data_IF_245482938358
#
_entry.id   IF_245482938358
#
_cell.length_a   1.000
_cell.length_b   1.000
_cell.length_c   1.000
_cell.angle_alpha   90.00
_cell.angle_beta   90.00
_cell.angle_gamma   90.00
#
_symmetry.space_group_name_H-M   'P 1'
#
loop_
_entity.id
_entity.type
_entity.pdbx_description
1 polymer ?
#
# COMPACT_ATOMS: atom_id res chain seq x y z
N UNK A 1 65.48 -14.62 -55.97
CA UNK A 1 65.27 -13.48 -56.24
C UNK A 1 64.95 -12.15 -55.44
N UNK A 2 65.99 -11.96 -54.60
CA UNK A 2 67.20 -10.74 -54.59
C UNK A 2 65.96 -9.51 -54.60
N UNK A 3 66.42 -8.96 -53.08
CA UNK A 3 67.51 -7.93 -52.51
C UNK A 3 67.06 -7.35 -51.74
N UNK A 4 67.20 -6.96 -50.24
CA UNK A 4 68.59 -6.47 -49.48
C UNK A 4 68.39 -5.14 -49.92
N UNK A 5 67.97 -3.79 -49.25
CA UNK A 5 69.16 -2.76 -48.52
C UNK A 5 68.47 -2.34 -47.33
N UNK A 6 69.78 -2.28 -46.07
CA UNK A 6 69.85 -1.88 -45.02
C UNK A 6 70.05 0.30 -45.42
N UNK A 7 69.62 0.99 -44.53
CA UNK A 7 70.47 2.09 -44.29
C UNK A 7 70.44 2.48 -42.92
N UNK A 8 70.94 2.63 -42.08
CA UNK A 8 71.52 3.33 -40.82
C UNK A 8 71.33 4.49 -40.70
N UNK A 9 71.03 5.01 -39.79
CA UNK A 9 71.55 6.11 -39.06
C UNK A 9 70.65 7.32 -38.42
N UNK A 10 70.26 7.62 -37.13
CA UNK A 10 70.32 8.69 -36.39
C UNK A 10 70.00 9.10 -35.08
N UNK A 11 70.44 8.95 -34.13
CA UNK A 11 70.51 9.10 -33.11
C UNK A 11 69.80 10.64 -32.61
N UNK A 12 69.19 10.76 -32.12
CA UNK A 12 68.53 12.13 -31.44
C UNK A 12 67.81 11.98 -30.16
N UNK A 13 68.71 12.25 -29.35
CA UNK A 13 68.15 12.28 -27.99
C UNK A 13 67.44 13.17 -27.47
N UNK A 14 66.33 13.28 -27.11
CA UNK A 14 64.97 14.60 -27.01
C UNK A 14 64.55 14.05 -25.56
N UNK A 15 64.75 14.85 -24.49
CA UNK A 15 64.47 14.84 -23.14
C UNK A 15 63.17 14.13 -22.51
N UNK A 16 63.37 13.62 -21.49
CA UNK A 16 62.11 13.38 -20.81
C UNK A 16 61.72 14.52 -20.09
N UNK A 17 60.63 14.98 -20.51
CA UNK A 17 59.42 15.86 -19.60
C UNK A 17 58.79 14.83 -18.98
N UNK A 18 58.91 14.46 -17.88
CA UNK A 18 57.68 13.79 -16.62
C UNK A 18 56.47 14.63 -16.59
N UNK A 19 55.48 14.16 -17.66
CA UNK A 19 54.13 15.05 -17.29
C UNK A 19 53.54 14.01 -16.64
N UNK A 20 53.33 14.37 -14.88
CA UNK A 20 52.42 13.44 -14.48
C UNK A 20 51.27 13.89 -14.93
N UNK A 21 50.57 12.47 -15.54
CA UNK A 21 49.18 12.25 -15.47
C UNK A 21 48.50 12.34 -14.32
N UNK A 22 47.95 13.09 -13.70
CA UNK A 22 47.23 12.70 -12.88
C UNK A 22 45.51 12.06 -13.42
N UNK A 23 45.97 10.56 -13.17
CA UNK A 23 44.72 9.85 -13.16
C UNK A 23 43.85 10.30 -12.12
N UNK A 24 43.02 11.29 -13.02
CA UNK A 24 41.91 11.79 -13.03
C UNK A 24 40.56 10.32 -12.73
N UNK A 25 40.97 9.59 -11.36
CA UNK A 25 39.71 8.56 -11.63
C UNK A 25 38.33 9.32 -11.53
N UNK A 26 37.24 9.07 -12.52
CA UNK A 26 36.48 8.69 -12.02
C UNK A 26 35.68 8.23 -11.34
N UNK A 27 36.02 9.02 -10.06
CA UNK A 27 35.20 8.29 -9.06
C UNK A 27 33.98 8.21 -9.38
N UNK A 28 33.03 6.98 -9.12
CA UNK A 28 31.30 6.75 -9.27
C UNK A 28 31.34 7.04 -8.49
N UNK A 29 30.68 8.53 -8.23
CA UNK A 29 29.90 9.84 -7.44
C UNK A 29 28.92 8.44 -7.56
N UNK A 30 28.37 7.95 -7.02
CA UNK A 30 27.20 6.80 -6.63
C UNK A 30 27.11 8.14 -5.08
N UNK A 31 25.82 9.11 -5.59
CA UNK A 31 26.23 10.23 -3.94
C UNK A 31 25.77 9.48 -2.92
N UNK A 32 26.49 9.65 -1.96
CA UNK A 32 26.08 8.88 -1.19
C UNK A 32 25.23 9.78 -0.39
N UNK A 33 24.04 10.23 -0.73
CA UNK A 33 22.86 10.30 -0.33
C UNK A 33 21.79 9.13 -0.37
N UNK A 34 20.95 9.07 1.00
CA UNK A 34 19.90 7.98 1.51
C UNK A 34 18.59 8.65 0.67
N UNK A 35 17.74 7.58 0.07
CA UNK A 35 16.37 7.85 -0.51
C UNK A 35 15.60 9.94 -0.49
N UNK A 36 15.34 9.48 1.03
CA UNK A 36 14.73 10.79 1.18
C UNK A 36 16.23 12.22 0.63
N UNK A 37 16.89 12.35 0.87
CA UNK A 37 17.68 12.96 -0.02
C UNK A 37 18.09 12.91 -1.52
N UNK A 38 18.11 11.77 -2.05
CA UNK A 38 17.82 11.62 -3.75
C UNK A 38 16.50 12.69 -3.79
N UNK A 39 15.43 11.89 -3.07
CA UNK A 39 14.01 12.33 -4.08
C UNK A 39 13.66 13.98 -3.94
N UNK A 40 14.60 14.59 -2.54
CA UNK A 40 14.53 15.86 -2.42
C UNK A 40 15.06 17.01 -3.40
N UNK A 41 16.34 15.95 -3.49
CA UNK A 41 17.47 16.84 -4.64
C UNK A 41 16.22 16.89 -6.12
N UNK A 42 15.63 15.27 -6.55
CA UNK A 42 14.89 15.43 -7.51
C UNK A 42 13.66 16.22 -7.65
N UNK A 43 13.59 16.93 -6.15
CA UNK A 43 11.75 16.97 -5.87
C UNK A 43 10.75 16.48 -6.91
N UNK A 44 10.99 14.82 -6.56
CA UNK A 44 10.39 13.77 -7.33
C UNK A 44 10.81 12.04 -6.78
N UNK A 45 9.25 11.83 -6.17
CA UNK A 45 9.37 10.30 -5.53
C UNK A 45 8.79 9.41 -6.20
N UNK A 46 9.03 8.26 -6.43
CA UNK A 46 8.51 7.14 -7.26
C UNK A 46 7.75 6.26 -6.33
N UNK A 47 6.43 6.30 -6.88
CA UNK A 47 5.44 5.58 -6.04
C UNK A 47 5.31 4.13 -6.71
N UNK A 48 4.64 2.49 -6.46
CA UNK A 48 4.50 1.61 -7.12
C UNK A 48 3.02 1.85 -6.71
N UNK A 49 2.14 1.45 -6.90
CA UNK A 49 0.17 1.19 -6.82
C UNK A 49 -0.52 -0.25 -7.95
N UNK A 50 -1.30 -0.43 -7.14
CA UNK A 50 -1.77 -1.48 -8.04
C UNK A 50 -3.33 -1.52 -8.86
N UNK A 51 -3.59 0.09 -8.82
CA UNK A 51 -4.88 0.76 -9.79
C UNK A 51 -6.25 0.41 -8.75
N UNK A 52 -6.36 0.06 -7.89
CA UNK A 52 -6.95 -0.07 -6.91
C UNK A 52 -7.99 1.21 -6.62
N UNK A 53 -9.23 1.34 -7.00
CA UNK A 53 -10.37 2.20 -6.83
C UNK A 53 -10.52 2.00 -5.58
N UNK A 54 -10.99 2.78 -4.37
CA UNK A 54 -10.64 4.48 -4.20
C UNK A 54 -9.09 4.64 -3.69
N UNK A 55 -8.41 3.48 -3.46
CA UNK A 55 -7.15 4.17 -2.74
C UNK A 55 -6.12 4.40 -3.64
N UNK A 56 -5.44 4.03 -4.77
CA UNK A 56 -4.56 4.04 -5.65
C UNK A 56 -4.66 3.99 -7.09
N UNK A 57 -4.91 4.88 -8.03
CA UNK A 57 -5.53 4.72 -9.68
C UNK A 57 -5.13 5.53 -10.22
N UNK A 58 -5.41 5.55 -11.62
CA UNK A 58 -5.41 6.57 -12.82
C UNK A 58 -6.42 6.53 -12.68
N UNK A 59 -7.01 8.07 -12.95
CA UNK A 59 -8.08 9.08 -13.32
C UNK A 59 -8.10 9.03 -14.93
N UNK A 60 -9.58 9.56 -15.62
CA UNK A 60 -10.29 9.34 -16.61
C UNK A 60 -8.60 9.91 -17.85
N UNK A 61 -8.04 10.94 -17.30
CA UNK A 61 -7.25 11.88 -17.53
C UNK A 61 -5.79 11.50 -17.51
N UNK A 62 -5.45 9.89 -17.09
CA UNK A 62 -4.32 9.44 -16.45
C UNK A 62 -3.34 9.83 -15.83
N UNK A 63 -3.97 10.70 -14.72
CA UNK A 63 -3.42 11.20 -13.50
C UNK A 63 -3.32 10.54 -12.30
N UNK A 64 -2.45 10.18 -11.85
CA UNK A 64 -2.34 9.20 -10.38
C UNK A 64 -3.37 9.98 -9.39
N UNK A 65 -3.62 9.25 -8.49
CA UNK A 65 -4.90 9.64 -7.60
C UNK A 65 -5.26 8.84 -6.98
N UNK A 66 -6.32 8.84 -5.28
CA UNK A 66 -7.12 8.07 -4.87
C UNK A 66 -6.42 8.12 -2.85
N UNK A 67 -7.06 7.96 -2.08
CA UNK A 67 -6.84 8.30 -0.84
C UNK A 67 -5.78 7.98 -0.73
N UNK A 68 -5.07 7.06 -0.87
CA UNK A 68 -4.01 7.08 -0.18
C UNK A 68 -2.60 7.93 -1.09
N UNK A 69 -3.04 8.34 -2.13
CA UNK A 69 -1.88 9.05 -2.89
C UNK A 69 -2.18 10.31 -2.49
N UNK A 70 -3.48 11.22 -1.66
CA UNK A 70 -3.63 12.43 -1.27
C UNK A 70 -2.44 12.49 -0.15
N UNK A 71 -2.99 11.44 0.56
CA UNK A 71 -2.22 11.59 1.74
C UNK A 71 -0.70 11.51 1.84
N UNK A 72 0.04 10.34 0.57
CA UNK A 72 1.43 10.33 0.29
C UNK A 72 1.89 11.61 -0.20
N UNK A 73 1.01 12.54 -1.22
CA UNK A 73 1.40 13.75 -1.95
C UNK A 73 1.51 15.26 -0.77
N UNK A 74 0.77 14.87 0.26
CA UNK A 74 0.46 15.85 1.05
C UNK A 74 2.13 15.68 2.24
N UNK A 75 1.97 14.41 3.19
CA UNK A 75 3.17 14.04 3.30
C UNK A 75 4.82 14.44 2.82
N UNK A 76 4.91 14.05 1.10
CA UNK A 76 5.90 14.23 0.40
C UNK A 76 6.15 16.25 0.29
N UNK A 77 5.10 16.73 0.71
CA UNK A 77 5.14 17.79 -0.17
C UNK A 77 5.98 18.68 1.52
N UNK A 78 5.25 17.84 2.16
CA UNK A 78 6.11 18.73 3.51
C UNK A 78 7.59 18.08 3.93
N UNK A 79 8.03 17.10 3.14
CA UNK A 79 9.28 16.80 3.30
C UNK A 79 10.43 17.40 2.05
N UNK A 80 9.43 18.48 1.53
CA UNK A 80 9.87 18.96 0.64
C UNK A 80 10.45 18.24 -1.47
N UNK A 81 9.27 17.30 -1.23
CA UNK A 81 8.85 16.30 -2.75
C UNK A 81 8.06 16.75 -3.27
N UNK A 82 8.07 17.88 -4.48
CA UNK A 82 7.13 18.33 -5.18
C UNK A 82 6.04 17.33 -5.86
N UNK A 83 6.45 16.19 -6.23
CA UNK A 83 6.25 15.55 -7.16
C UNK A 83 6.05 13.90 -6.68
N UNK A 84 4.99 13.48 -6.97
CA UNK A 84 4.88 11.79 -6.55
C UNK A 84 4.77 10.91 -8.09
N UNK A 85 5.76 10.38 -8.47
CA UNK A 85 4.88 9.54 -9.87
C UNK A 85 4.80 8.17 -9.62
N UNK A 86 3.99 8.07 -9.92
CA UNK A 86 3.04 6.75 -10.41
C UNK A 86 3.37 5.63 -11.25
N UNK A 87 4.07 4.53 -10.39
CA UNK A 87 4.17 3.22 -11.37
C UNK A 87 3.19 2.25 -11.32
N UNK A 88 2.55 1.74 -12.33
CA UNK A 88 1.18 0.93 -12.16
C UNK A 88 2.21 -0.67 -12.21
N UNK A 89 1.66 -1.80 -11.08
CA UNK A 89 1.96 -3.05 -10.92
C UNK A 89 1.07 -3.92 -10.47
N UNK A 90 1.46 -4.76 -10.93
CA UNK A 90 0.65 -6.45 -10.28
C UNK A 90 0.64 -6.14 -8.76
N UNK A 91 -0.30 -6.43 -8.02
CA UNK A 91 -0.08 -6.77 -7.21
C UNK A 91 1.03 -7.45 -6.28
N UNK A 92 1.45 -8.82 -6.44
CA UNK A 92 2.58 -9.57 -6.19
C UNK A 92 3.98 -9.39 -6.14
N UNK A 93 4.18 -8.00 -6.97
CA UNK A 93 5.32 -7.48 -7.72
C UNK A 93 5.41 -6.83 -6.69
N UNK A 94 4.48 -5.69 -6.24
CA UNK A 94 4.88 -4.30 -5.15
C UNK A 94 6.00 -4.71 -4.36
N UNK A 95 6.25 -5.62 -3.48
CA UNK A 95 7.23 -5.65 -2.59
C UNK A 95 8.31 -6.13 -3.15
N UNK A 96 8.51 -7.38 -3.83
CA UNK A 96 9.71 -7.58 -4.99
C UNK A 96 10.03 -6.22 -5.58
N UNK A 97 9.48 -5.59 -6.34
CA UNK A 97 10.04 -4.49 -7.44
C UNK A 97 10.31 -3.14 -6.67
N UNK A 98 10.14 -3.07 -5.25
CA UNK A 98 10.72 -2.27 -4.05
C UNK A 98 11.87 -2.95 -4.11
N UNK A 99 12.50 -3.88 -3.16
CA UNK A 99 13.41 -4.37 -3.02
C UNK A 99 14.57 -4.28 -4.44
N UNK A 100 14.19 -4.27 -5.41
CA UNK A 100 15.17 -3.89 -6.39
C UNK A 100 15.28 -2.87 -7.08
N UNK A 101 14.72 -1.70 -6.21
CA UNK A 101 14.89 -0.15 -6.24
C UNK A 101 14.09 0.30 -7.91
N UNK A 102 13.23 -0.67 -8.25
CA UNK A 102 11.93 -0.19 -9.00
C UNK A 102 11.49 0.97 -8.96
N UNK A 103 11.12 1.33 -7.66
CA UNK A 103 10.74 2.31 -7.16
C UNK A 103 11.11 2.75 -5.90
N UNK A 104 10.97 3.93 -4.98
CA UNK A 104 11.21 4.01 -3.64
C UNK A 104 10.16 3.50 -2.45
N UNK A 105 9.03 3.79 -3.17
CA UNK A 105 7.72 3.32 -1.82
C UNK A 105 6.99 2.75 -2.81
N UNK A 106 5.57 1.79 -2.18
CA UNK A 106 4.91 1.48 -2.61
C UNK A 106 3.86 2.04 -1.65
N UNK A 107 2.70 2.93 -2.99
CA UNK A 107 1.51 3.36 -2.32
C UNK A 107 0.44 2.94 -2.76
N UNK A 108 -0.09 2.02 -2.34
CA UNK A 108 -1.21 0.92 -2.62
C UNK A 108 -2.22 0.21 -1.26
N UNK A 109 -2.13 1.37 -0.29
CA UNK A 109 -2.93 1.12 0.95
C UNK A 109 -2.45 -0.31 1.27
N UNK A 110 -1.47 -0.83 1.23
CA UNK A 110 -1.02 -2.37 1.17
C UNK A 110 -1.57 -2.59 3.07
N UNK A 111 -2.43 -4.01 3.24
CA UNK A 111 -2.44 -3.87 5.27
C UNK A 111 -0.85 -4.44 5.80
N UNK A 112 -0.85 -4.52 6.54
CA UNK A 112 0.41 -4.69 7.66
C UNK A 112 0.34 -5.73 7.91
N UNK A 113 0.86 -7.34 7.64
CA UNK A 113 0.83 -7.85 7.94
C UNK A 113 2.04 -8.52 8.50
N UNK A 114 2.60 -9.66 8.92
CA UNK A 114 3.98 -10.30 9.46
C UNK A 114 4.55 -10.93 8.52
N UNK A 115 4.20 -11.15 7.59
CA UNK A 115 4.73 -11.62 6.10
C UNK A 115 4.87 -10.78 4.88
N UNK A 116 4.55 -9.87 5.19
CA UNK A 116 4.51 -8.50 4.42
C UNK A 116 5.89 -7.43 4.98
N UNK A 117 5.58 -7.35 6.43
CA UNK A 117 6.67 -6.55 7.38
C UNK A 117 7.84 -7.59 7.57
N UNK A 118 8.27 -8.79 7.13
CA UNK A 118 9.12 -9.26 7.03
C UNK A 118 10.38 -8.92 6.09
N UNK A 119 9.46 -8.28 4.94
CA UNK A 119 9.97 -8.40 3.18
C UNK A 119 10.15 -6.60 2.87
N UNK A 120 9.15 -6.06 4.12
CA UNK A 120 9.10 -4.49 3.61
C UNK A 120 9.22 -3.35 4.82
N UNK A 121 9.73 -2.21 5.12
CA UNK A 121 9.51 -1.18 6.29
C UNK A 121 8.13 -0.84 5.60
N UNK A 122 7.25 -0.89 6.63
CA UNK A 122 6.18 -0.56 6.99
C UNK A 122 5.89 1.40 7.50
N UNK A 123 5.32 2.09 7.02
CA UNK A 123 4.80 3.50 7.98
C UNK A 123 4.04 2.82 9.24
N UNK A 124 3.60 3.93 9.70
CA UNK A 124 2.35 3.73 10.74
C UNK A 124 1.00 3.70 10.20
N UNK A 125 0.21 2.94 10.29
CA UNK A 125 -1.34 3.20 10.41
C UNK A 125 -1.86 4.06 9.51
N UNK A 126 -2.32 3.99 8.14
CA UNK A 126 -2.73 5.10 7.44
C UNK A 126 -3.86 4.91 7.39
N UNK A 127 -4.60 4.31 6.91
CA UNK A 127 -6.09 3.60 6.91
C UNK A 127 -6.52 2.32 7.50
N UNK A 128 -7.71 2.32 8.35
CA UNK A 128 -8.03 1.35 8.66
C UNK A 128 -9.17 0.60 7.42
N UNK A 129 -9.17 -0.63 7.73
CA UNK A 129 -9.92 -1.39 6.66
C UNK A 129 -11.26 -2.33 7.63
N UNK A 130 -12.36 -2.85 6.73
CA UNK A 130 -13.24 -2.97 7.03
C UNK A 130 -13.45 -4.31 6.30
N UNK A 131 -13.86 -5.80 5.69
CA UNK A 131 -14.54 -6.48 5.02
C UNK A 131 -15.46 -5.90 4.75
N UNK A 132 -16.12 -6.46 3.28
CA UNK A 132 -17.84 -6.52 3.14
C UNK A 132 -17.78 -7.59 1.79
N UNK A 133 -19.11 -8.46 1.75
CA UNK A 133 -19.36 -9.32 0.41
C UNK A 133 -20.27 -8.49 -0.24
N UNK A 134 -19.21 -8.53 -1.74
CA UNK A 134 -20.57 -7.89 -2.61
C UNK A 134 -21.25 -9.44 -3.44
N UNK A 135 -22.86 -9.56 -3.05
CA UNK A 135 -23.66 -10.33 -3.31
C UNK A 135 -24.30 -10.06 -4.70
N UNK A 136 -24.97 -10.84 -5.61
CA UNK A 136 -26.30 -10.63 -6.47
C UNK A 136 -27.25 -9.59 -5.81
N UNK A 137 -27.85 -8.32 -6.75
CA UNK A 137 -29.00 -7.80 -5.86
C UNK A 137 -29.97 -8.84 -5.29
N UNK A 138 -30.38 -8.23 -4.10
CA UNK A 138 -31.37 -8.95 -3.36
C UNK A 138 -30.60 -9.86 -3.02
N UNK A 139 -29.71 -10.15 -2.37
CA UNK A 139 -28.74 -11.39 -1.64
C UNK A 139 -29.99 -12.27 -1.93
N UNK A 140 -30.03 -13.74 -2.31
CA UNK A 140 -30.48 -14.64 -2.48
C UNK A 140 -30.07 -15.82 -1.46
N UNK A 141 -28.83 -15.50 -0.94
CA UNK A 141 -28.57 -16.77 -0.22
C UNK A 141 -28.32 -16.12 1.25
N UNK A 142 -28.92 -14.90 1.77
CA UNK A 142 -28.88 -14.56 2.56
C UNK A 142 -27.66 -14.14 3.71
N UNK A 143 -26.23 -13.96 2.68
CA UNK A 143 -24.73 -13.80 3.41
C UNK A 143 -24.54 -12.75 4.29
N UNK A 144 -23.98 -12.29 5.08
CA UNK A 144 -23.86 -11.14 5.88
C UNK A 144 -22.36 -10.88 5.90
N UNK A 145 -21.59 -12.28 6.63
CA UNK A 145 -20.14 -12.28 6.55
C UNK A 145 -19.34 -13.44 6.28
N UNK A 146 -18.52 -13.53 6.86
CA UNK A 146 -17.86 -14.63 6.47
C UNK A 146 -18.59 -16.21 7.34
N UNK A 147 -19.36 -15.66 8.59
CA UNK A 147 -19.68 -16.48 9.57
C UNK A 147 -20.99 -17.34 8.84
N UNK A 148 -21.19 -16.83 7.88
CA UNK A 148 -22.75 -17.38 6.89
C UNK A 148 -22.50 -18.19 5.74
N UNK A 149 -21.32 -18.79 5.74
CA UNK A 149 -20.46 -20.14 4.93
C UNK A 149 -20.48 -20.86 5.36
N UNK A 150 -20.37 -21.04 7.21
CA UNK A 150 -20.56 -22.28 7.55
C UNK A 150 -21.80 -23.40 8.43
N UNK A 151 -22.74 -22.26 7.47
CA UNK A 151 -23.84 -23.71 6.99
C UNK A 151 -24.52 -23.52 5.76
N UNK A 152 -23.46 -23.21 4.68
CA UNK A 152 -23.79 -22.52 3.18
C UNK A 152 -23.21 -23.40 2.41
N UNK A 153 -23.78 -23.80 1.24
CA UNK A 153 -23.40 -24.03 0.47
C UNK A 153 -22.68 -23.47 -1.09
N UNK A 154 -22.87 -21.87 -0.47
CA UNK A 154 -22.20 -20.94 -1.31
C UNK A 154 -20.82 -20.53 -1.57
N UNK A 155 -20.56 -20.38 -2.50
CA UNK A 155 -19.16 -19.87 -3.33
C UNK A 155 -18.67 -18.82 -3.31
N UNK A 156 -17.72 -18.22 -2.15
CA UNK A 156 -17.00 -17.63 -2.03
C UNK A 156 -15.24 -17.24 -2.91
N UNK A 157 -15.87 -16.16 -3.84
CA UNK A 157 -14.44 -15.85 -4.10
C UNK A 157 -13.77 -14.47 -3.72
N UNK A 158 -12.46 -14.84 -3.56
CA UNK A 158 -11.50 -13.84 -2.83
C UNK A 158 -10.22 -13.57 -3.84
N UNK A 159 -10.07 -12.57 -3.71
CA UNK A 159 -8.49 -12.07 -4.57
C UNK A 159 -7.06 -12.91 -3.89
N UNK A 160 -6.72 -13.16 -4.50
CA UNK A 160 -5.06 -13.44 -4.81
C UNK A 160 -4.25 -12.30 -3.62
N UNK A 161 -3.96 -13.21 -2.69
CA UNK A 161 -2.98 -11.92 -1.75
C UNK A 161 -3.92 -10.71 -1.20
N UNK A 162 -5.30 -11.19 -0.90
CA UNK A 162 -6.19 -10.19 -0.30
C UNK A 162 -5.99 -10.66 1.10
N UNK A 163 -6.19 -9.89 2.13
CA UNK A 163 -6.55 -10.37 3.73
C UNK A 163 -7.66 -11.30 3.43
N UNK A 164 -9.16 -11.04 3.01
CA UNK A 164 -9.81 -11.85 2.67
C UNK A 164 -9.80 -13.13 2.45
N UNK A 165 -8.64 -13.56 1.48
CA UNK A 165 -8.85 -14.74 1.25
C UNK A 165 -7.61 -15.34 2.69
N UNK A 166 -6.75 -14.69 3.55
CA UNK A 166 -6.25 -15.24 4.72
C UNK A 166 -7.46 -15.90 5.57
N UNK A 167 -8.48 -14.41 5.54
CA UNK A 167 -9.75 -14.90 6.19
C UNK A 167 -10.60 -16.09 6.42
N UNK A 168 -10.53 -16.25 4.96
CA UNK A 168 -11.58 -17.64 4.22
C UNK A 168 -10.75 -18.74 4.58
N UNK A 169 -9.39 -19.00 4.17
CA UNK A 169 -8.50 -19.92 4.62
C UNK A 169 -8.40 -20.61 5.82
N UNK A 170 -7.87 -19.12 6.86
CA UNK A 170 -8.12 -19.60 7.96
C UNK A 170 -9.30 -20.17 9.08
N UNK A 171 -10.86 -19.45 8.90
CA UNK A 171 -11.70 -19.77 9.33
C UNK A 171 -12.15 -20.99 8.37
N UNK A 172 -11.62 -21.40 7.41
CA UNK A 172 -11.62 -22.96 6.82
C UNK A 172 -13.31 -23.01 5.87
N UNK A 173 -13.77 -21.25 5.18
CA UNK A 173 -14.54 -21.34 4.26
C UNK A 173 -14.60 -22.55 2.79
N UNK A 174 -15.39 -24.11 3.15
CA UNK A 174 -15.23 -24.48 2.07
C UNK A 174 -15.51 -24.18 0.43
N UNK A 175 -15.05 -24.14 -0.97
CA UNK A 175 -15.29 -23.95 -1.90
C UNK A 175 -15.54 -22.19 -2.56
N UNK A 176 -14.01 -21.83 -2.36
CA UNK A 176 -13.10 -20.84 -2.12
C UNK A 176 -12.92 -20.42 -3.62
N UNK A 177 -13.44 -19.53 -4.57
CA UNK A 177 -13.21 -19.31 -5.84
C UNK A 177 -11.53 -18.17 -5.88
N UNK A 178 -10.34 -18.58 -6.00
CA UNK A 178 -9.51 -17.51 -6.05
C UNK A 178 -9.17 -16.83 -7.40
N UNK A 179 -9.53 -15.46 -7.56
CA UNK A 179 -9.62 -14.42 -8.37
C UNK A 179 -8.79 -13.33 -8.63
N UNK A 180 -8.13 -12.70 -9.39
CA UNK A 180 -6.88 -11.98 -10.13
C UNK A 180 -6.93 -10.62 -9.43
N UNK A 181 -8.18 -9.87 -9.33
CA UNK A 181 -8.57 -8.39 -9.28
C UNK A 181 -10.12 -8.74 -9.01
N UNK A 182 -10.05 -7.71 -8.23
CA UNK A 182 -11.32 -6.84 -7.86
C UNK A 182 -12.47 -7.22 -9.12
N UNK A 183 -12.10 -6.74 -10.52
CA UNK A 183 -13.29 -7.21 -11.48
C UNK A 183 -13.49 -8.21 -11.98
N UNK A 184 -12.48 -9.22 -11.57
CA UNK A 184 -12.74 -10.95 -11.70
C UNK A 184 -13.98 -11.34 -11.01
N UNK A 185 -13.57 -10.46 -9.69
CA UNK A 185 -14.58 -10.75 -8.99
C UNK A 185 -15.77 -10.25 -8.51
N UNK A 186 -16.39 -9.55 -9.27
CA UNK A 186 -17.28 -8.62 -9.84
C UNK A 186 -17.98 -9.55 -10.85
N UNK A 187 -17.20 -9.92 -11.82
CA UNK A 187 -17.31 -10.80 -13.07
C UNK A 187 -17.76 -11.97 -12.55
N UNK A 188 -17.02 -12.81 -11.47
CA UNK A 188 -17.64 -14.08 -10.69
C UNK A 188 -19.23 -13.74 -10.07
N UNK A 189 -19.63 -12.73 -9.34
CA UNK A 189 -20.88 -12.46 -9.18
C UNK A 189 -21.73 -12.56 -10.23
N UNK A 190 -21.67 -11.48 -10.77
CA UNK A 190 -22.81 -11.08 -11.99
C UNK A 190 -22.87 -12.25 -12.59
N UNK A 191 -21.71 -12.86 -12.96
CA UNK A 191 -22.02 -14.21 -14.13
C UNK A 191 -22.37 -15.87 -13.03
N UNK A 192 -22.69 -15.28 -12.03
CA UNK A 192 -23.38 -16.19 -11.24
C UNK A 192 -22.56 -17.53 -11.31
N UNK A 193 -21.10 -17.27 -10.83
CA UNK A 193 -19.66 -18.58 -11.09
C UNK A 193 -19.15 -18.11 -9.42
N UNK A 194 -19.58 -17.34 -8.74
CA UNK A 194 -19.47 -17.43 -7.23
C UNK A 194 -20.70 -16.49 -6.66
N UNK A 195 -21.57 -16.83 -5.30
CA UNK A 195 -22.55 -16.65 -4.89
C UNK A 195 -22.16 -15.11 -3.79
N UNK A 196 -20.90 -14.83 -3.79
CA UNK A 196 -20.46 -13.52 -2.97
C UNK A 196 -18.90 -13.15 -3.61
N UNK A 197 -18.39 -12.16 -3.46
CA UNK A 197 -17.12 -11.89 -3.86
C UNK A 197 -16.51 -10.65 -2.20
N UNK A 198 -15.84 -11.26 -1.40
CA UNK A 198 -15.22 -10.79 -0.41
C UNK A 198 -14.07 -9.65 -1.03
N UNK A 199 -14.13 -8.94 -0.16
CA UNK A 199 -13.05 -7.75 -0.69
C UNK A 199 -13.28 -5.99 0.72
N UNK A 200 -12.24 -5.50 0.37
CA UNK A 200 -12.03 -4.17 1.40
C UNK A 200 -13.58 -3.80 1.07
N UNK A 201 -14.63 -3.02 1.74
CA UNK A 201 -15.88 -2.39 2.18
C UNK A 201 -15.74 -1.13 1.21
N UNK A 202 -14.86 -0.24 0.84
CA UNK A 202 -14.64 0.80 0.37
C UNK A 202 -14.79 0.52 -1.44
N UNK A 203 -13.72 -0.63 -1.49
CA UNK A 203 -13.84 -0.91 -3.20
C UNK A 203 -15.00 -1.67 -3.45
N UNK A 204 -15.87 -2.39 -2.93
CA UNK A 204 -16.95 -3.13 -3.23
C UNK A 204 -17.85 -2.23 -3.35
N UNK A 205 -17.93 -0.99 -2.18
CA UNK A 205 -18.91 -0.44 -2.33
C UNK A 205 -19.20 0.80 -3.34
N UNK A 206 -17.75 0.73 -3.82
CA UNK A 206 -17.70 1.84 -4.75
C UNK A 206 -18.39 1.38 -6.50
N UNK A 207 -17.75 -0.11 -6.46
CA UNK A 207 -17.93 -1.09 -7.40
C UNK A 207 -19.53 -1.54 -7.82
N UNK A 208 -20.19 -1.17 -6.20
CA UNK A 208 -21.87 -1.90 -6.37
C UNK A 208 -22.50 -0.23 -7.19
N UNK A 209 -22.09 0.85 -6.40
CA UNK A 209 -22.81 1.80 -7.00
C UNK A 209 -22.75 1.91 -8.45
N UNK A 210 -21.74 1.38 -8.97
CA UNK A 210 -21.97 1.52 -10.88
C UNK A 210 -22.38 0.00 -11.17
N UNK A 211 -22.60 -0.88 -10.68
CA UNK A 211 -23.58 -1.96 -11.30
C UNK A 211 -25.03 -2.69 -10.53
N UNK A 212 -25.58 -2.39 -10.72
CA UNK A 212 -27.27 -2.35 -10.47
C UNK A 212 -27.56 -4.03 -10.22
N UNK A 213 -26.61 -4.94 -10.56
CA UNK A 213 -26.91 -6.76 -10.80
C UNK A 213 -25.98 -6.89 -9.12
N UNK A 214 -25.81 -6.06 -8.27
CA UNK A 214 -24.81 -6.52 -7.32
C UNK A 214 -25.41 -5.48 -6.31
N UNK A 215 -25.15 -5.67 -4.58
CA UNK A 215 -25.17 -5.24 -3.61
C UNK A 215 -24.19 -5.53 -2.54
N UNK A 216 -23.60 -4.69 -1.73
CA UNK A 216 -22.49 -4.94 -0.58
C UNK A 216 -23.44 -5.09 0.62
N UNK A 217 -23.19 -5.96 1.23
CA UNK A 217 -24.00 -6.80 2.42
C UNK A 217 -23.38 -5.56 4.00
N UNK A 218 -22.69 -4.75 3.55
CA UNK A 218 -22.66 -3.61 4.89
C UNK A 218 -20.97 -4.09 5.46
N UNK A 219 -20.56 -3.44 5.55
CA UNK A 219 -18.76 -3.62 7.10
C UNK A 219 -19.27 -4.44 7.49
N UNK A 220 -17.81 -5.17 7.94
CA UNK A 220 -17.37 -6.29 9.18
C UNK A 220 -16.48 -6.05 9.14
N UNK A 221 -15.94 -6.44 10.50
CA UNK A 221 -14.44 -6.76 10.91
C UNK A 221 -14.34 -8.20 10.84
N UNK A 222 -13.79 -9.20 10.07
CA UNK A 222 -13.36 -10.33 10.30
C UNK A 222 -12.89 -11.23 11.58
N UNK A 223 -13.63 -11.95 11.97
CA UNK A 223 -13.42 -12.46 13.17
C UNK A 223 -12.83 -14.11 13.16
N UNK A 224 -11.88 -14.54 13.63
CA UNK A 224 -11.03 -15.32 13.58
C UNK A 224 -11.01 -16.15 14.79
N UNK A 225 -11.22 -17.65 15.16
CA UNK A 225 -10.85 -17.90 16.77
C UNK A 225 -11.42 -16.84 17.85
N UNK A 226 -12.99 -16.35 17.64
CA UNK A 226 -13.13 -15.46 18.53
C UNK A 226 -12.13 -14.13 18.65
N UNK A 227 -11.09 -13.74 17.74
CA UNK A 227 -10.89 -12.56 17.61
C UNK A 227 -10.85 -11.67 16.47
N UNK A 228 -11.20 -10.41 16.95
CA UNK A 228 -11.17 -9.63 15.68
C UNK A 228 -10.32 -9.21 15.02
N UNK A 229 -10.22 -9.60 13.49
CA UNK A 229 -9.46 -9.12 12.98
C UNK A 229 -9.20 -7.61 12.60
N UNK A 230 -8.27 -6.96 13.44
CA UNK A 230 -8.10 -4.96 13.06
C UNK A 230 -7.14 -4.80 11.90
N UNK A 231 -7.61 -4.58 10.58
CA UNK A 231 -6.83 -4.23 9.77
C UNK A 231 -6.26 -2.95 9.72
N UNK A 232 -5.26 -2.76 9.56
CA UNK A 232 -4.70 -1.61 8.41
C UNK A 232 -3.78 -1.70 7.37
N UNK A 233 -3.63 -0.39 6.53
CA UNK A 233 -3.06 -0.43 5.50
C UNK A 233 -2.08 0.83 5.79
N UNK A 234 -1.14 1.01 4.77
CA UNK A 234 -0.14 1.95 4.81
C UNK A 234 0.92 1.84 3.52
N UNK A 235 1.57 3.10 3.57
CA UNK A 235 2.97 2.74 2.59
C UNK A 235 4.24 2.48 2.95
N UNK A 236 4.36 1.09 1.98
CA UNK A 236 5.65 0.47 2.33
C UNK A 236 7.21 1.20 1.66
N UNK A 237 8.20 1.02 2.13
CA UNK A 237 9.90 1.61 1.68
C UNK A 237 10.48 0.17 2.39
N UNK A 238 11.88 0.10 1.66
CA UNK A 238 12.59 -0.63 1.99
C UNK A 238 13.30 -0.61 3.19
N UNK A 239 13.28 -2.00 3.73
CA UNK A 239 13.87 -1.82 5.05
C UNK A 239 15.26 -1.25 5.48
N UNK A 240 15.88 -0.73 4.55
CA UNK A 240 17.12 0.44 4.61
C UNK A 240 16.62 1.53 4.98
N UNK A 241 15.83 2.32 3.86
CA UNK A 241 15.23 3.74 4.19
C UNK A 241 14.44 4.14 5.03
N UNK A 242 15.35 4.10 6.42
CA UNK A 242 15.24 4.10 7.68
C UNK A 242 14.83 5.88 8.14
N UNK A 243 15.57 6.46 7.40
CA UNK A 243 15.19 8.42 7.60
C UNK A 243 14.05 8.64 6.55
N UNK A 244 14.12 7.94 5.52
CA UNK A 244 12.55 8.33 4.84
C UNK A 244 11.67 7.81 5.36
N UNK A 245 11.34 6.77 6.28
CA UNK A 245 10.35 5.89 6.82
C UNK A 245 9.94 6.98 8.40
N UNK A 246 11.19 7.26 8.93
CA UNK A 246 11.28 7.94 10.30
C UNK A 246 10.47 9.24 9.86
N UNK A 247 10.88 10.46 8.61
CA UNK A 247 10.15 11.66 8.30
C UNK A 247 8.87 11.40 8.12
N UNK A 248 8.67 10.84 7.08
CA UNK A 248 7.34 10.00 6.67
C UNK A 248 6.36 9.55 7.79
N UNK A 249 6.70 9.25 8.93
CA UNK A 249 5.89 8.80 10.12
C UNK A 249 5.38 10.32 10.75
N UNK A 250 6.39 11.00 10.71
CA UNK A 250 6.12 12.46 11.65
C UNK A 250 5.36 13.16 10.55
N UNK A 251 4.97 13.74 9.55
CA UNK A 251 3.88 13.98 8.93
C UNK A 251 3.28 13.03 8.96
N UNK A 252 2.74 12.11 8.75
CA UNK A 252 1.73 11.39 8.94
C UNK A 252 1.15 11.58 10.51
N UNK A 253 2.01 11.34 10.95
CA UNK A 253 1.24 11.50 12.28
C UNK A 253 0.25 12.85 13.13
N UNK A 254 0.65 13.70 11.84
CA UNK A 254 -0.26 15.06 12.18
C UNK A 254 -1.39 15.17 11.02
N UNK A 255 -1.48 14.01 10.07
CA UNK A 255 -2.95 14.02 9.28
C UNK A 255 -3.67 13.22 10.44
N UNK A 256 -3.31 12.23 10.57
CA UNK A 256 -4.19 10.89 10.81
C UNK A 256 -5.00 10.82 12.99
N UNK A 257 -3.78 12.56 13.42
CA UNK A 257 -4.12 12.90 14.60
C UNK A 257 -5.09 13.70 14.61
N UNK A 258 -5.77 14.51 13.62
CA UNK A 258 -6.27 15.34 12.89
C UNK A 258 -7.72 14.79 12.19
N UNK A 259 -8.91 14.30 12.46
CA UNK A 259 -9.73 13.99 11.95
C UNK A 259 -10.30 15.08 10.68
N UNK A 260 -10.03 16.55 10.85
CA UNK A 260 -10.59 17.34 9.87
C UNK A 260 -9.55 17.35 8.59
N UNK A 261 -8.51 17.20 8.85
CA UNK A 261 -7.34 17.15 7.82
C UNK A 261 -7.16 15.94 6.95
N UNK A 262 -7.59 14.72 8.11
CA UNK A 262 -7.90 13.46 7.32
C UNK A 262 -8.75 13.34 6.25
N UNK A 263 -10.08 13.94 6.54
CA UNK A 263 -11.23 13.70 6.35
C UNK A 263 -11.04 14.98 4.93
N UNK A 264 -10.18 15.81 4.56
CA UNK A 264 -10.20 16.55 3.96
C UNK A 264 -9.17 16.45 3.08
N UNK A 265 -8.10 14.97 2.85
CA UNK A 265 -7.41 14.77 1.98
C UNK A 265 -8.64 13.66 1.83
N UNK A 266 -9.35 12.92 2.30
CA UNK A 266 -9.88 11.38 1.93
C UNK A 266 -11.06 11.13 1.47
N UNK A 267 -11.68 12.38 1.92
CA UNK A 267 -13.51 12.25 2.22
C UNK A 267 -13.95 11.95 0.37
N UNK A 268 -13.34 12.96 -0.67
CA UNK A 268 -13.37 12.97 -2.17
C UNK A 268 -13.48 11.42 -2.32
N UNK A 269 -12.71 10.45 -1.94
CA UNK A 269 -12.52 8.98 -2.26
C UNK A 269 -13.50 8.08 -1.75
N UNK A 270 -14.27 8.89 -0.96
CA UNK A 270 -15.72 7.87 -0.10
C UNK A 270 -14.81 7.79 1.11
N UNK A 271 -14.01 8.29 2.14
CA UNK A 271 -13.04 7.61 3.17
C UNK A 271 -13.92 9.11 4.37
N UNK A 272 -13.88 8.47 5.32
CA UNK A 272 -14.20 9.31 6.46
C UNK A 272 -13.48 9.14 7.97
N UNK A 273 -14.16 9.37 8.92
CA UNK A 273 -13.17 9.56 10.31
C UNK A 273 -12.98 8.25 10.55
N UNK A 274 -14.29 7.31 10.51
CA UNK A 274 -14.19 5.73 9.97
C UNK A 274 -13.18 4.91 9.84
N UNK A 275 -12.36 5.58 9.07
CA UNK A 275 -11.56 4.68 8.14
C UNK A 275 -10.10 5.60 8.68
N UNK A 276 -10.03 6.21 9.93
CA UNK A 276 -8.49 6.85 10.44
C UNK A 276 -8.22 6.02 11.73
N UNK A 277 -6.90 5.62 11.37
CA UNK A 277 -6.55 4.58 12.47
C UNK A 277 -6.51 5.28 13.94
N UNK A 278 -7.17 4.33 14.82
CA UNK A 278 -7.27 4.61 16.02
C UNK A 278 -5.81 5.08 16.93
N UNK A 279 -5.84 6.16 17.87
CA UNK A 279 -4.67 6.19 18.64
C UNK A 279 -4.25 5.38 19.28
N UNK A 280 -2.55 5.06 19.56
CA UNK A 280 -2.29 3.76 20.27
C UNK A 280 -2.16 2.90 18.73
N UNK A 281 -2.90 2.44 17.63
CA UNK A 281 -2.78 1.56 17.10
C UNK A 281 -1.33 1.90 16.21
N UNK A 282 -0.11 0.60 15.85
CA UNK A 282 0.75 0.93 15.34
C UNK A 282 1.03 -0.17 14.67
N UNK A 283 2.17 0.40 13.58
CA UNK A 283 2.27 -1.20 12.43
C UNK A 283 3.20 -2.12 13.13
N UNK A 284 4.47 -1.54 14.55
CA UNK A 284 4.58 -2.90 15.07
C UNK A 284 3.62 -3.85 15.57
N UNK A 285 2.61 -3.28 16.12
CA UNK A 285 1.27 -4.44 17.24
C UNK A 285 1.07 -5.49 15.71
N UNK A 286 0.82 -5.14 14.45
CA UNK A 286 0.36 -5.75 13.48
C UNK A 286 1.32 -6.63 12.59
N UNK A 287 2.36 -6.02 12.64
CA UNK A 287 3.37 -6.90 12.21
C UNK A 287 4.21 -7.73 12.66
N UNK A 288 3.68 -7.72 13.88
CA UNK A 288 3.83 -8.83 15.09
C UNK A 288 2.56 -9.75 15.65
N UNK A 289 1.90 -9.47 14.49
CA UNK A 289 0.60 -9.94 15.32
C UNK A 289 -0.33 -10.06 16.36
N UNK A 290 0.35 -8.81 17.02
CA UNK A 290 -0.38 -8.25 18.49
C UNK A 290 -1.89 -8.00 18.18
N UNK A 291 -2.71 -8.36 17.73
CA UNK A 291 -3.85 -8.61 17.44
C UNK A 291 -4.96 -8.13 19.07
N UNK A 292 -4.42 -8.78 20.17
CA UNK A 292 -5.15 -8.37 21.35
C UNK A 292 -4.74 -6.36 21.54
N UNK A 293 -3.48 -6.21 21.45
CA UNK A 293 -3.01 -4.69 21.76
C UNK A 293 -3.31 -3.90 20.45
N UNK A 294 -3.48 -4.25 19.14
CA UNK A 294 -4.73 -3.67 18.20
C UNK A 294 -5.77 -3.42 18.81
N UNK A 295 -6.83 -4.54 19.39
CA UNK A 295 -8.04 -4.62 19.67
C UNK A 295 -8.30 -3.51 20.90
N UNK A 296 -7.29 -3.65 21.61
CA UNK A 296 -7.43 -2.83 22.93
C UNK A 296 -7.36 -1.01 22.45
N UNK A 297 -6.55 -0.71 21.38
CA UNK A 297 -6.00 0.66 20.99
C UNK A 297 -7.62 1.17 20.21
N UNK A 298 -7.93 0.37 19.66
CA UNK A 298 -9.77 0.28 18.70
C UNK A 298 -10.44 0.56 19.61
N UNK A 299 -10.67 -0.27 20.58
CA UNK A 299 -11.82 -0.43 21.82
C UNK A 299 -11.63 1.26 22.68
N UNK A 300 -10.14 1.71 22.86
CA UNK A 300 -10.16 2.57 23.63
C UNK A 300 -10.44 4.00 22.59
N UNK A 301 -10.37 4.13 21.54
CA UNK A 301 -10.80 5.51 20.83
C UNK A 301 -12.05 5.70 20.76
N UNK A 302 -13.01 4.20 20.77
CA UNK A 302 -14.60 3.96 20.23
C UNK A 302 -14.73 4.55 22.02
N UNK A 303 -14.14 4.34 23.01
CA UNK A 303 -14.43 4.54 24.49
C UNK A 303 -14.25 6.33 24.60
N UNK A 304 -13.80 6.38 24.19
CA UNK A 304 -13.11 7.93 24.66
C UNK A 304 -14.30 9.04 24.09
N UNK A 305 -14.96 9.03 23.03
CA UNK A 305 -16.19 9.80 22.47
C UNK A 305 -17.03 9.94 23.24
N UNK A 306 -17.68 8.86 23.95
CA UNK A 306 -18.73 9.17 24.73
C UNK A 306 -18.56 9.89 25.93
N UNK A 307 -17.34 10.16 26.89
CA UNK A 307 -17.27 11.26 27.83
C UNK A 307 -17.61 12.34 27.91
N UNK A 308 -17.31 13.24 26.10
CA UNK A 308 -17.17 13.83 25.76
C UNK A 308 -18.61 15.24 26.07
N UNK A 309 -19.83 14.31 25.66
CA UNK A 309 -20.90 14.61 25.41
C UNK A 309 -21.61 14.84 26.47
N UNK A 310 -21.79 14.50 28.18
CA UNK A 310 -21.97 14.79 28.64
C UNK A 310 -21.56 16.04 30.19
N UNK A 311 -20.58 16.76 29.40
CA UNK A 311 -19.84 17.85 30.52
C UNK A 311 -20.38 19.26 29.73
N UNK A 312 -21.52 19.44 28.89
CA UNK A 312 -22.27 20.74 27.97
C UNK A 312 -23.39 20.64 28.89
N UNK A 313 -23.61 20.04 30.01
CA UNK A 313 -25.35 20.38 30.35
C UNK A 313 -25.01 20.90 32.07
N UNK A 314 -24.33 21.65 32.31
CA UNK A 314 -24.54 22.41 34.11
C UNK A 314 -24.38 23.69 34.21
#
# INVERSE_FOLDING_TARGET
MTSSRTRRGAVAVAAVTAGALTLAGCGDDGGDGNTLEKAQEAGTIKVAYAGEIPYSYEDDNGELTGAVIAIDEAIFAELGIDKVEGQLVEWDALIPGLNKGEYDAVSAGMSILPDRCARGAFAEPTIMYTSTLMVPAGNPEGLTDFSSFESSDATLAVQSGAIEQGFADEIGIGGTMVVNSAQDGLDAVTSGRADAFALTNITLAAMAEENPDVETTGPFVAEVDGLKQISAGSTVFRPEDTELLEAYNEELAKIVGDSARFEELVGEFGFTDAERPPEGLTAQMLCDDDLEAANEAADNAEGGTDDSAESTER
#
